data_IF_218545683306
#
_entry.id   IF_218545683306
#
_cell.length_a   1.000
_cell.length_b   1.000
_cell.length_c   1.000
_cell.angle_alpha   90.00
_cell.angle_beta   90.00
_cell.angle_gamma   90.00
#
_symmetry.space_group_name_H-M   'P 1'
#
loop_
_entity.id
_entity.type
_entity.pdbx_description
1 polymer ?
#
# COMPACT_ATOMS: atom_id res chain seq x y z
N UNK A 1 -35.36 47.89 5.85
CA UNK A 1 -35.01 47.07 7.07
C UNK A 1 -33.27 47.22 7.03
N UNK A 2 -32.84 47.93 8.00
CA UNK A 2 -31.74 47.85 8.58
C UNK A 2 -31.38 46.89 9.55
N UNK A 3 -31.04 45.80 9.07
CA UNK A 3 -30.08 45.40 9.90
C UNK A 3 -28.57 45.17 10.87
N UNK A 4 -28.88 46.13 11.87
CA UNK A 4 -28.03 46.13 13.14
C UNK A 4 -27.46 45.09 13.33
N UNK A 5 -26.43 43.98 13.11
CA UNK A 5 -26.37 43.04 13.70
C UNK A 5 -24.99 43.84 14.98
N UNK A 6 -25.88 43.64 16.14
CA UNK A 6 -24.97 43.85 17.32
C UNK A 6 -23.94 43.18 17.56
N UNK A 7 -22.83 44.43 17.50
CA UNK A 7 -21.15 43.62 17.65
C UNK A 7 -21.11 43.39 19.44
N UNK A 8 -21.01 41.79 19.72
CA UNK A 8 -21.03 41.22 21.08
C UNK A 8 -19.82 41.57 21.71
N UNK A 9 -19.39 41.95 23.66
CA UNK A 9 -18.63 42.94 24.09
C UNK A 9 -17.89 42.72 23.61
N UNK A 10 -16.52 43.12 23.58
CA UNK A 10 -15.11 43.33 23.17
C UNK A 10 -14.42 42.37 23.94
N UNK A 11 -13.74 40.97 23.53
CA UNK A 11 -13.23 40.12 24.89
C UNK A 11 -11.72 40.63 25.14
N UNK A 12 -11.58 40.87 26.49
CA UNK A 12 -10.32 41.51 27.04
C UNK A 12 -8.87 40.80 26.44
N UNK A 13 -8.05 42.21 26.13
CA UNK A 13 -6.61 41.86 26.25
C UNK A 13 -6.32 40.26 26.28
N UNK A 14 -6.01 40.07 27.55
CA UNK A 14 -5.43 38.67 28.01
C UNK A 14 -5.85 37.61 26.99
N UNK A 15 -7.51 37.28 27.58
CA UNK A 15 -7.81 36.28 26.55
C UNK A 15 -7.50 36.17 25.39
N UNK A 16 -7.64 37.39 24.25
CA UNK A 16 -7.64 37.57 22.79
C UNK A 16 -5.99 37.01 22.82
N UNK A 17 -5.06 37.16 23.27
CA UNK A 17 -3.73 36.90 23.89
C UNK A 17 -3.77 35.28 23.79
N UNK A 18 -4.63 35.29 24.21
CA UNK A 18 -4.46 33.17 25.03
C UNK A 18 -5.09 32.34 23.79
N UNK A 19 -6.29 33.22 23.27
CA UNK A 19 -6.72 32.10 22.08
C UNK A 19 -6.35 32.69 20.99
N UNK A 20 -5.13 33.65 20.57
CA UNK A 20 -3.91 33.52 19.57
C UNK A 20 -3.05 32.62 19.19
N UNK A 21 -2.73 32.04 20.55
CA UNK A 21 -1.86 31.27 21.20
C UNK A 21 -2.48 29.77 21.11
N UNK A 22 -3.71 29.34 21.29
CA UNK A 22 -3.82 28.20 21.29
C UNK A 22 -4.43 28.00 19.48
N UNK A 23 -5.02 29.17 18.96
CA UNK A 23 -5.36 28.93 17.32
C UNK A 23 -4.39 28.51 16.71
N UNK A 24 -2.92 28.95 17.00
CA UNK A 24 -1.28 28.31 16.65
C UNK A 24 -0.89 28.49 15.40
N UNK A 25 -1.85 29.50 14.49
CA UNK A 25 -1.44 29.79 12.99
C UNK A 25 -0.71 31.32 13.37
N UNK A 26 0.27 31.01 12.60
CA UNK A 26 1.77 32.17 12.93
C UNK A 26 0.92 33.19 11.79
N UNK A 27 1.09 34.27 12.02
CA UNK A 27 0.69 35.36 11.17
C UNK A 27 -0.85 36.27 11.48
N UNK A 28 -1.34 35.09 12.64
CA UNK A 28 -2.44 34.87 12.92
C UNK A 28 -3.01 36.16 14.01
N UNK A 29 -3.76 37.20 14.33
CA UNK A 29 -4.12 37.10 15.82
C UNK A 29 -5.35 37.19 15.99
N UNK A 30 -6.08 36.90 16.94
CA UNK A 30 -7.45 36.61 17.05
C UNK A 30 -7.98 37.80 18.12
N UNK A 31 -8.34 38.26 17.34
CA UNK A 31 -9.54 39.67 17.74
C UNK A 31 -10.97 39.44 18.53
N UNK A 32 -11.77 38.19 18.07
CA UNK A 32 -12.57 37.49 19.01
C UNK A 32 -13.03 36.11 18.28
N UNK A 33 -14.03 35.72 19.62
CA UNK A 33 -14.31 33.85 19.75
C UNK A 33 -15.92 34.01 19.47
N UNK A 34 -16.76 33.66 19.15
CA UNK A 34 -18.18 33.62 18.75
C UNK A 34 -18.21 32.23 18.37
N UNK A 35 -19.68 31.79 18.81
CA UNK A 35 -20.29 30.63 18.46
C UNK A 35 -21.46 30.99 17.62
N UNK A 36 -21.65 30.46 16.15
CA UNK A 36 -22.47 30.86 15.35
C UNK A 36 -23.78 29.98 15.80
N UNK A 37 -24.85 30.60 15.21
CA UNK A 37 -26.24 29.96 15.17
C UNK A 37 -26.19 28.54 15.11
N UNK A 38 -25.52 27.50 14.15
CA UNK A 38 -25.75 26.33 13.35
C UNK A 38 -24.39 25.37 14.48
N UNK A 39 -23.42 26.50 15.68
CA UNK A 39 -22.54 25.73 16.54
C UNK A 39 -21.16 25.19 16.02
N UNK A 40 -21.28 26.37 15.18
CA UNK A 40 -19.79 26.08 14.59
C UNK A 40 -19.05 27.15 15.43
N UNK A 41 -17.37 27.03 15.78
CA UNK A 41 -16.74 28.31 16.35
C UNK A 41 -16.00 29.20 15.17
N UNK A 42 -16.74 30.54 15.59
CA UNK A 42 -16.50 31.50 14.22
C UNK A 42 -15.14 32.15 15.27
N UNK A 43 -14.04 32.45 14.79
CA UNK A 43 -12.70 33.52 14.91
C UNK A 43 -12.45 34.27 14.22
N UNK A 44 -12.46 35.42 15.22
CA UNK A 44 -12.21 36.53 13.96
C UNK A 44 -10.83 36.87 14.39
N UNK A 45 -10.09 37.06 13.05
CA UNK A 45 -9.04 36.94 13.03
C UNK A 45 -8.21 38.30 12.04
N UNK A 46 -7.21 38.76 12.08
CA UNK A 46 -6.38 40.13 11.39
C UNK A 46 -5.34 39.23 11.03
N UNK A 47 -4.13 39.44 10.02
CA UNK A 47 -3.36 39.40 9.92
C UNK A 47 -2.12 40.48 10.81
N UNK A 48 -1.29 39.79 11.79
CA UNK A 48 -0.78 40.15 12.51
C UNK A 48 0.42 41.02 12.30
N UNK A 49 0.36 42.86 12.40
CA UNK A 49 0.93 43.45 12.51
C UNK A 49 2.70 43.41 12.00
N UNK A 50 2.97 42.61 13.45
CA UNK A 50 4.17 42.10 13.05
C UNK A 50 5.06 41.41 11.74
N UNK A 51 3.78 40.49 11.41
CA UNK A 51 4.58 39.63 10.50
C UNK A 51 4.70 40.49 8.61
N UNK A 52 5.37 41.11 8.79
CA UNK A 52 5.43 41.89 7.41
C UNK A 52 5.91 41.19 6.29
N UNK A 53 6.10 40.22 5.92
CA UNK A 53 6.01 38.95 4.75
C UNK A 53 4.70 39.50 4.50
N UNK A 54 3.28 39.06 5.17
CA UNK A 54 2.05 39.14 4.55
C UNK A 54 1.81 40.42 3.60
N UNK A 55 2.41 41.73 3.94
CA UNK A 55 2.68 43.03 3.31
C UNK A 55 3.66 43.32 2.06
N UNK A 56 3.76 42.23 1.78
CA UNK A 56 5.49 42.53 0.92
C UNK A 56 4.41 41.95 -0.62
N UNK A 57 4.90 42.68 -1.70
CA UNK A 57 4.20 42.29 -2.94
C UNK A 57 4.85 41.38 -3.71
N UNK A 58 3.56 40.07 -4.18
CA UNK A 58 4.27 39.04 -4.29
C UNK A 58 5.19 39.37 -5.97
N UNK A 59 5.43 40.41 -6.41
CA UNK A 59 6.16 40.91 -7.70
C UNK A 59 7.67 41.01 -7.46
N UNK A 60 7.58 42.28 -6.96
CA UNK A 60 8.83 43.20 -6.69
C UNK A 60 9.20 42.61 -5.13
N UNK A 61 8.38 41.91 -4.43
CA UNK A 61 9.61 41.74 -3.15
C UNK A 61 9.08 43.23 -1.65
N UNK A 62 8.86 44.06 -2.50
CA UNK A 62 8.96 45.26 -1.42
C UNK A 62 7.72 45.75 -0.87
N UNK A 63 7.73 45.80 0.89
CA UNK A 63 6.53 46.03 1.80
C UNK A 63 5.70 47.27 1.25
N UNK A 64 4.63 47.14 1.39
CA UNK A 64 3.45 47.72 1.30
C UNK A 64 2.76 49.24 1.94
N UNK A 65 2.99 50.11 2.14
CA UNK A 65 2.41 50.65 3.26
C UNK A 65 0.91 51.49 3.13
N UNK A 66 0.32 51.60 1.80
CA UNK A 66 -0.52 52.15 1.52
C UNK A 66 -2.19 50.92 1.17
N UNK A 67 -3.25 51.18 1.96
CA UNK A 67 -3.81 50.37 2.00
C UNK A 67 -5.01 50.79 0.93
N UNK A 68 -5.24 49.53 0.04
CA UNK A 68 -6.63 50.01 -0.76
C UNK A 68 -8.03 49.69 -0.15
N UNK A 69 -7.93 48.28 0.60
CA UNK A 69 -9.18 47.71 0.94
C UNK A 69 -8.96 46.74 2.05
N UNK A 70 -10.29 46.43 2.82
CA UNK A 70 -9.70 45.46 4.25
C UNK A 70 -11.37 44.03 3.80
N UNK A 71 -10.82 43.25 2.88
CA UNK A 71 -11.64 42.50 2.28
C UNK A 71 -11.91 41.23 3.47
N UNK A 72 -13.05 40.86 3.70
CA UNK A 72 -12.87 38.73 4.21
C UNK A 72 -13.04 38.20 3.56
N UNK A 73 -12.49 37.05 4.38
CA UNK A 73 -12.94 35.42 3.94
C UNK A 73 -13.06 34.71 5.16
N UNK A 74 -13.42 33.39 4.47
CA UNK A 74 -13.66 32.63 6.13
C UNK A 74 -13.46 31.21 5.46
N UNK A 75 -11.64 30.75 5.84
CA UNK A 75 -11.65 29.86 5.66
C UNK A 75 -12.05 29.20 6.56
N UNK A 76 -12.22 27.77 6.51
CA UNK A 76 -12.33 26.31 7.50
C UNK A 76 -11.16 26.33 7.78
N UNK A 77 -11.27 25.97 9.27
CA UNK A 77 -9.66 24.97 10.13
C UNK A 77 -10.11 24.00 10.94
N UNK A 78 -9.28 23.17 11.24
CA UNK A 78 -9.29 22.30 11.95
C UNK A 78 -10.50 22.08 13.40
N UNK A 79 -10.88 21.19 13.77
CA UNK A 79 -11.94 21.09 14.63
C UNK A 79 -11.16 21.72 16.32
N UNK A 80 -11.93 22.51 16.73
CA UNK A 80 -11.25 22.80 18.40
C UNK A 80 -12.49 21.92 18.90
N UNK A 81 -11.77 20.99 20.00
CA UNK A 81 -12.67 19.97 20.36
C UNK A 81 -13.81 18.99 19.38
N UNK A 82 -15.24 19.43 19.42
CA UNK A 82 -16.49 18.86 18.65
C UNK A 82 -16.85 19.66 17.85
N UNK A 83 -16.02 21.32 18.08
CA UNK A 83 -16.32 22.25 16.82
C UNK A 83 -15.82 22.31 15.96
N UNK A 84 -16.66 22.64 14.72
CA UNK A 84 -15.79 23.57 13.33
C UNK A 84 -15.47 24.82 13.57
N UNK A 85 -13.68 24.96 13.25
CA UNK A 85 -13.57 26.31 13.44
C UNK A 85 -13.56 26.85 12.29
N UNK A 86 -14.63 28.22 11.92
CA UNK A 86 -14.14 29.00 11.09
C UNK A 86 -13.95 30.28 11.27
N UNK A 87 -12.65 30.78 10.41
CA UNK A 87 -11.92 31.87 10.19
C UNK A 87 -12.73 33.09 9.88
N UNK A 88 -13.27 34.04 10.14
CA UNK A 88 -13.50 34.98 9.67
C UNK A 88 -12.37 36.55 9.59
N UNK A 89 -11.65 36.23 8.60
CA UNK A 89 -10.21 36.56 8.41
C UNK A 89 -10.79 37.95 7.38
N UNK A 90 -10.36 39.16 8.28
CA UNK A 90 -10.41 40.25 7.98
C UNK A 90 -8.65 40.70 7.43
N UNK A 91 -9.16 40.61 5.84
CA UNK A 91 -7.46 40.63 4.98
C UNK A 91 -7.60 42.38 5.11
N UNK A 92 -5.93 42.67 4.26
CA UNK A 92 -5.75 43.80 3.81
C UNK A 92 -5.35 43.72 2.19
N UNK A 93 -6.20 44.46 1.45
CA UNK A 93 -5.41 44.61 0.29
C UNK A 93 -4.51 45.92 0.19
N UNK A 94 -3.62 45.79 -0.41
CA UNK A 94 -2.35 46.57 -0.45
C UNK A 94 -2.48 47.37 -2.19
N UNK A 95 -1.75 48.56 -2.15
CA UNK A 95 -1.64 49.14 -3.36
C UNK A 95 0.05 48.33 -3.48
N UNK A 96 0.84 48.56 -4.41
CA UNK A 96 2.18 48.61 -5.23
C UNK A 96 2.80 49.71 -5.24
N UNK A 97 3.11 50.73 -4.62
CA UNK A 97 3.88 51.76 -5.12
C UNK A 97 5.10 51.86 -5.09
N UNK A 98 5.67 50.73 -6.04
CA UNK A 98 6.99 50.60 -6.22
C UNK A 98 7.16 50.58 -7.86
N UNK A 99 7.76 52.24 -8.27
CA UNK A 99 7.80 52.42 -9.65
C UNK A 99 8.38 51.29 -10.19
N UNK A 100 7.53 50.93 -11.38
CA UNK A 100 7.72 50.24 -12.74
C UNK A 100 7.22 48.82 -12.18
N UNK A 101 6.49 48.55 -11.03
CA UNK A 101 6.19 47.34 -10.91
C UNK A 101 4.55 47.08 -11.09
N UNK A 102 4.56 46.19 -12.17
CA UNK A 102 3.15 45.85 -13.10
C UNK A 102 2.36 45.34 -12.06
N UNK A 103 2.24 45.25 -10.53
CA UNK A 103 1.38 44.48 -9.69
C UNK A 103 0.10 45.48 -9.40
N UNK A 104 0.03 46.39 -9.22
CA UNK A 104 -0.33 47.58 -9.20
C UNK A 104 -1.44 47.50 -7.52
N UNK A 105 -1.98 46.39 -6.95
CA UNK A 105 -2.46 45.88 -6.03
C UNK A 105 -2.45 44.33 -5.59
N UNK A 106 -2.54 44.10 -4.79
CA UNK A 106 -2.45 42.82 -4.07
C UNK A 106 -3.08 42.65 -2.52
N UNK A 107 -3.63 41.48 -2.62
CA UNK A 107 -3.56 41.11 -0.87
C UNK A 107 -3.16 40.16 -0.31
N UNK A 108 -2.96 41.04 1.06
CA UNK A 108 -2.16 39.95 2.08
C UNK A 108 -2.39 38.44 1.88
N UNK A 109 -1.26 37.55 2.09
CA UNK A 109 -1.91 36.38 2.29
C UNK A 109 -0.42 35.65 3.43
N UNK A 110 -0.91 34.47 3.51
CA UNK A 110 -0.08 33.50 4.56
C UNK A 110 0.27 32.08 4.35
N UNK A 111 1.22 31.82 4.63
CA UNK A 111 1.43 30.10 4.42
C UNK A 111 0.56 29.26 4.73
N UNK A 112 -0.29 29.71 5.77
CA UNK A 112 -0.64 29.01 6.82
C UNK A 112 -2.62 28.56 6.07
N UNK A 113 -2.68 29.67 4.96
CA UNK A 113 -3.71 30.21 4.17
C UNK A 113 -3.45 30.17 2.73
N UNK A 114 -3.41 29.51 1.68
CA UNK A 114 -3.07 29.40 0.01
C UNK A 114 -3.71 30.97 -0.42
N UNK A 115 -3.55 31.52 -1.66
CA UNK A 115 -4.41 32.44 -1.83
C UNK A 115 -5.38 32.20 -2.60
N UNK A 116 -7.11 32.68 -2.41
CA UNK A 116 -8.32 32.51 -2.46
C UNK A 116 -8.49 30.87 -1.94
N UNK A 117 -7.72 30.71 -0.82
CA UNK A 117 -8.09 29.15 -0.30
C UNK A 117 -9.28 28.97 0.59
N UNK A 118 -10.62 28.37 0.53
CA UNK A 118 -11.74 28.32 1.79
C UNK A 118 -11.18 27.19 2.87
N UNK A 119 -9.90 26.57 2.65
CA UNK A 119 -9.72 25.86 3.74
C UNK A 119 -8.16 26.09 4.41
N UNK A 120 -7.72 25.98 5.74
CA UNK A 120 -6.52 26.48 5.96
C UNK A 120 -5.58 25.64 5.39
N UNK A 121 -4.33 25.48 5.32
CA UNK A 121 -3.54 24.55 4.85
C UNK A 121 -2.83 23.05 6.17
N UNK A 122 -3.53 23.32 7.59
CA UNK A 122 -3.63 22.41 8.41
C UNK A 122 -4.53 21.73 7.76
N UNK A 123 -5.53 21.96 7.95
CA UNK A 123 -7.11 20.96 7.53
C UNK A 123 -6.96 20.36 6.19
N UNK A 124 -6.17 20.72 5.22
CA UNK A 124 -5.92 19.79 3.97
C UNK A 124 -5.21 18.83 4.18
N UNK A 125 -4.18 19.22 4.88
CA UNK A 125 -3.22 18.15 6.04
C UNK A 125 -3.92 16.93 6.27
N UNK A 126 -4.46 17.18 7.35
CA UNK A 126 -5.22 16.73 7.89
C UNK A 126 -6.50 15.65 7.44
N UNK A 127 -7.20 16.16 6.69
CA UNK A 127 -7.62 15.44 5.15
C UNK A 127 -7.09 14.90 4.41
N UNK A 128 -5.85 15.14 4.09
CA UNK A 128 -4.67 14.01 3.28
C UNK A 128 -4.69 12.96 3.96
N UNK A 129 -4.25 13.09 5.36
CA UNK A 129 -3.81 12.14 6.01
C UNK A 129 -4.73 11.42 6.35
N UNK A 130 -5.94 11.43 7.14
CA UNK A 130 -7.46 10.74 7.12
C UNK A 130 -7.41 9.64 5.88
N UNK A 131 -7.28 10.41 4.53
CA UNK A 131 -7.91 9.64 3.63
C UNK A 131 -6.35 8.66 3.07
N UNK A 132 -5.45 9.11 3.43
CA UNK A 132 -3.86 8.98 2.74
C UNK A 132 -3.47 7.40 3.87
N UNK A 133 -3.01 7.84 4.99
CA UNK A 133 -2.35 7.11 6.19
C UNK A 133 -3.71 6.38 7.20
N UNK A 134 -4.79 7.12 7.24
CA UNK A 134 -5.79 6.38 8.03
C UNK A 134 -6.66 5.65 7.56
N UNK A 135 -6.59 5.83 5.61
CA UNK A 135 -7.16 4.71 4.80
C UNK A 135 -8.75 5.08 5.08
N UNK A 136 -9.21 6.39 5.80
CA UNK A 136 -10.77 6.94 5.77
C UNK A 136 -10.81 6.78 4.27
N UNK A 137 -11.57 6.34 4.04
CA UNK A 137 -12.78 6.61 2.80
C UNK A 137 -12.67 8.29 2.84
N UNK A 138 -12.36 8.48 1.26
CA UNK A 138 -12.51 10.31 1.25
C UNK A 138 -14.01 10.97 1.54
N UNK A 139 -15.37 10.18 1.47
CA UNK A 139 -16.24 10.57 1.62
C UNK A 139 -17.01 10.56 3.39
N UNK A 140 -16.16 9.64 3.98
CA UNK A 140 -15.88 9.72 5.30
C UNK A 140 -15.51 10.67 5.80
N UNK A 141 -13.80 11.13 5.11
CA UNK A 141 -13.33 12.27 5.76
C UNK A 141 -14.28 13.40 5.60
N UNK A 142 -14.39 13.48 4.25
CA UNK A 142 -15.69 14.34 4.28
C UNK A 142 -16.93 14.73 5.20
N UNK A 143 -17.58 13.97 5.36
CA UNK A 143 -18.29 14.04 6.71
C UNK A 143 -17.70 14.61 7.76
N UNK A 144 -16.90 14.16 8.21
CA UNK A 144 -16.01 13.99 9.05
C UNK A 144 -15.59 15.41 9.62
N UNK A 145 -15.16 16.28 8.46
CA UNK A 145 -14.39 17.57 8.46
C UNK A 145 -15.28 18.71 7.85
N UNK A 146 -16.83 18.34 7.54
CA UNK A 146 -17.80 19.23 7.18
C UNK A 146 -17.20 19.98 5.57
N UNK A 147 -16.62 18.96 5.16
CA UNK A 147 -16.21 19.43 3.27
C UNK A 147 -17.21 18.60 1.94
N UNK A 148 -17.35 19.08 1.66
CA UNK A 148 -17.42 18.05 -0.06
C UNK A 148 -16.37 17.10 -0.21
N UNK A 149 -16.64 15.72 -0.94
CA UNK A 149 -16.16 14.73 -1.30
C UNK A 149 -15.46 14.98 -2.25
N UNK A 150 -14.80 15.80 -3.13
CA UNK A 150 -14.37 16.51 -4.40
C UNK A 150 -13.00 17.74 -3.47
N UNK A 151 -13.34 18.13 -2.29
CA UNK A 151 -12.62 18.54 -1.45
C UNK A 151 -11.70 17.81 -1.04
N UNK A 152 -11.97 16.33 -0.09
CA UNK A 152 -11.26 15.79 0.71
C UNK A 152 -10.32 15.12 -0.47
N UNK A 153 -11.21 14.33 -1.57
CA UNK A 153 -10.26 13.67 -2.81
C UNK A 153 -9.08 14.70 -3.29
N UNK A 154 -9.16 15.91 -3.43
CA UNK A 154 -8.46 16.81 -4.05
C UNK A 154 -7.34 16.90 -2.17
N UNK A 155 -7.69 17.18 -1.37
CA UNK A 155 -6.49 17.44 -0.68
C UNK A 155 -6.35 16.55 -0.53
N UNK A 156 -6.37 14.69 -0.74
CA UNK A 156 -5.81 13.63 -0.56
C UNK A 156 -4.60 13.64 -1.68
N UNK A 157 -4.86 13.93 -2.87
CA UNK A 157 -4.44 13.78 -3.82
C UNK A 157 -2.95 14.61 -4.15
N UNK A 158 -3.28 15.78 -3.34
CA UNK A 158 -2.04 16.93 -3.39
C UNK A 158 -1.21 16.28 -1.92
N UNK A 159 -1.80 15.85 -0.83
CA UNK A 159 -0.80 15.16 0.23
C UNK A 159 -0.13 14.31 -0.07
N UNK A 160 -0.74 13.25 -1.13
CA UNK A 160 -0.02 11.98 -1.37
C UNK A 160 1.15 12.24 -2.17
N UNK A 161 0.77 13.43 -3.40
CA UNK A 161 1.66 13.36 -4.36
C UNK A 161 3.12 14.39 -4.00
N UNK A 162 2.75 14.95 -2.96
CA UNK A 162 4.08 15.52 -1.90
C UNK A 162 4.81 14.91 -1.03
N UNK A 163 3.80 14.12 -0.14
CA UNK A 163 5.00 12.67 0.66
C UNK A 163 5.58 11.61 -0.41
N UNK A 164 4.98 11.55 -1.71
CA UNK A 164 5.55 10.05 -2.36
C UNK A 164 6.97 11.19 -3.28
N UNK A 165 6.42 12.25 -3.84
CA UNK A 165 7.26 12.93 -4.21
C UNK A 165 9.01 12.85 -3.46
N UNK A 166 8.79 13.33 -1.95
CA UNK A 166 10.03 13.44 -0.80
C UNK A 166 9.98 12.03 -0.75
N UNK A 167 9.33 10.77 -0.99
CA UNK A 167 10.08 9.57 -0.56
C UNK A 167 11.23 8.82 -1.82
N UNK A 168 10.23 9.57 -3.01
CA UNK A 168 11.30 8.90 -4.34
C UNK A 168 12.43 9.59 -4.18
N UNK A 169 12.71 10.93 -3.88
CA UNK A 169 13.74 12.07 -3.58
C UNK A 169 14.98 11.55 -2.43
N UNK A 170 14.27 10.70 -2.13
CA UNK A 170 15.42 9.86 -0.87
C UNK A 170 15.80 8.43 -1.23
N UNK A 171 14.58 7.71 -1.80
CA UNK A 171 14.92 6.12 -1.94
C UNK A 171 16.51 6.11 -2.64
N UNK A 172 16.88 5.06 -1.77
CA UNK A 172 18.42 4.11 -2.69
C UNK A 172 18.16 3.84 -3.85
N UNK A 173 18.96 3.51 -5.19
CA UNK A 173 19.06 2.82 -5.94
C UNK A 173 18.24 1.83 -5.94
N UNK A 174 17.08 1.31 -6.40
CA UNK A 174 16.42 -0.45 -6.60
C UNK A 174 17.26 -1.19 -6.71
N UNK A 175 18.14 -2.07 -6.57
CA UNK A 175 18.75 -3.55 -6.93
C UNK A 175 17.87 -4.65 -6.98
N UNK A 176 16.73 -4.82 -6.50
CA UNK A 176 15.73 -6.10 -6.66
C UNK A 176 14.24 -5.90 -6.40
N UNK A 177 13.63 -6.23 -7.44
CA UNK A 177 12.42 -5.43 -7.49
C UNK A 177 11.42 -6.83 -7.34
N UNK A 178 9.85 -6.87 -7.21
CA UNK A 178 9.16 -7.77 -7.53
C UNK A 178 8.10 -7.68 -8.41
N UNK A 179 7.75 -8.16 -9.68
CA UNK A 179 6.13 -7.63 -10.01
C UNK A 179 5.44 -9.20 -10.32
N UNK A 180 4.25 -8.53 -9.27
CA UNK A 180 3.04 -9.64 -9.78
C UNK A 180 1.89 -8.35 -10.02
N UNK A 181 0.72 -8.80 -10.40
CA UNK A 181 -0.48 -8.85 -10.97
C UNK A 181 -1.96 -9.26 -9.61
N UNK A 182 -2.79 -8.17 -9.83
CA UNK A 182 -3.76 -8.30 -8.86
C UNK A 182 -5.37 -7.94 -10.31
N UNK A 183 -6.15 -8.11 -9.75
CA UNK A 183 -7.56 -7.63 -10.23
C UNK A 183 -7.90 -6.77 -9.44
N UNK A 184 -8.52 -5.42 -10.10
CA UNK A 184 -9.35 -4.23 -10.09
C UNK A 184 -10.70 -4.46 -9.98
N UNK A 185 -11.04 -5.13 -9.18
CA UNK A 185 -12.94 -5.47 -9.06
C UNK A 185 -13.02 -7.03 -9.79
N UNK A 186 -14.24 -6.83 -9.55
CA UNK A 186 -14.96 -8.22 -10.12
C UNK A 186 -15.61 -7.79 -11.32
N UNK A 187 -15.29 -8.61 -12.76
CA UNK A 187 -16.94 -8.34 -13.67
C UNK A 187 -17.91 -8.23 -13.20
N UNK A 188 -18.43 -7.33 -14.08
CA UNK A 188 -19.39 -7.01 -13.72
C UNK A 188 -20.50 -7.08 -14.99
N UNK A 189 -21.75 -7.36 -14.87
CA UNK A 189 -22.82 -7.07 -16.16
C UNK A 189 -23.16 -5.60 -16.48
N UNK A 190 -23.44 -5.10 -17.27
CA UNK A 190 -23.30 -3.50 -17.83
C UNK A 190 -24.76 -3.90 -18.10
N UNK A 191 -25.99 -3.32 -18.19
CA UNK A 191 -27.05 -2.92 -18.95
C UNK A 191 -26.92 -1.94 -19.92
N UNK A 192 -26.92 -1.31 -20.84
CA UNK A 192 -26.91 -0.17 -21.71
C UNK A 192 -28.56 0.03 -21.83
N UNK A 193 -28.53 1.47 -21.12
CA UNK A 193 -29.77 2.49 -21.23
C UNK A 193 -31.04 1.88 -22.04
N UNK A 194 -30.11 2.74 -23.56
CA UNK A 194 -30.74 2.41 -24.37
C UNK A 194 -30.95 1.61 -25.15
N UNK A 195 -30.25 0.86 -25.27
CA UNK A 195 -30.68 -0.92 -25.82
C UNK A 195 -30.94 -1.85 -25.33
N UNK A 196 -30.72 -1.97 -23.23
CA UNK A 196 -30.85 -3.00 -22.89
C UNK A 196 -29.85 -4.01 -22.80
N UNK A 197 -28.85 -4.02 -23.87
CA UNK A 197 -27.76 -5.11 -24.26
C UNK A 197 -27.29 -5.19 -22.95
N UNK A 198 -27.15 -6.44 -22.78
CA UNK A 198 -25.84 -7.13 -21.53
C UNK A 198 -24.89 -6.82 -21.94
N UNK A 199 -23.87 -6.39 -21.71
CA UNK A 199 -22.22 -6.27 -21.86
C UNK A 199 -21.43 -6.81 -20.58
N UNK A 200 -21.43 -7.97 -20.48
CA UNK A 200 -19.70 -8.47 -19.57
C UNK A 200 -18.76 -7.45 -19.70
N UNK A 201 -18.48 -6.48 -18.46
CA UNK A 201 -17.45 -6.25 -18.71
C UNK A 201 -16.17 -7.22 -18.15
N UNK A 202 -14.89 -6.97 -18.50
CA UNK A 202 -14.28 -7.25 -18.31
C UNK A 202 -13.14 -7.35 -17.20
N UNK A 203 -12.52 -8.16 -16.12
CA UNK A 203 -11.54 -7.97 -15.37
C UNK A 203 -10.78 -7.03 -15.50
N UNK A 204 -10.51 -5.91 -15.39
CA UNK A 204 -8.85 -4.81 -15.16
C UNK A 204 -7.94 -5.89 -14.32
N UNK A 205 -6.91 -5.52 -14.81
CA UNK A 205 -6.11 -5.74 -14.37
C UNK A 205 -5.03 -4.55 -13.88
N UNK A 206 -4.23 -4.56 -12.86
CA UNK A 206 -3.48 -4.20 -12.35
C UNK A 206 -1.67 -4.41 -12.29
N UNK A 207 -0.77 -4.34 -12.75
CA UNK A 207 0.87 -4.71 -12.81
C UNK A 207 1.56 -4.23 -11.53
N UNK A 208 1.64 -5.18 -10.41
CA UNK A 208 2.59 -4.04 -9.03
C UNK A 208 4.01 -4.58 -9.14
N UNK A 209 4.48 -3.12 -8.76
CA UNK A 209 6.18 -3.61 -8.94
C UNK A 209 6.68 -2.70 -7.52
N UNK A 210 7.40 -3.78 -6.65
CA UNK A 210 7.67 -3.91 -5.35
C UNK A 210 9.19 -3.70 -5.53
N UNK A 211 9.12 -3.02 -4.57
CA UNK A 211 10.73 -3.21 -3.84
C UNK A 211 10.73 -4.29 -2.92
N UNK A 212 12.40 -4.92 -3.48
CA UNK A 212 12.57 -6.61 -2.59
C UNK A 212 12.96 -6.22 -0.98
N UNK A 213 13.94 -5.42 -1.33
CA UNK A 213 15.00 -4.86 -0.52
C UNK A 213 14.25 -4.02 1.02
N UNK A 214 14.08 -2.83 0.50
CA UNK A 214 13.38 -1.43 1.15
C UNK A 214 12.14 -1.95 1.63
N UNK A 215 11.16 -2.58 0.76
CA UNK A 215 9.77 -3.52 0.90
C UNK A 215 8.79 -1.58 0.36
N UNK A 216 8.04 -1.78 -0.23
CA UNK A 216 7.24 -0.50 -0.90
C UNK A 216 6.49 -0.57 -2.06
N UNK A 217 5.56 -0.15 -2.99
CA UNK A 217 5.49 -0.32 -4.01
C UNK A 217 5.77 0.73 -4.64
N UNK A 218 6.97 0.43 -6.12
CA UNK A 218 7.11 1.43 -6.83
C UNK A 218 6.01 1.97 -7.70
N UNK A 219 5.63 1.39 -8.16
CA UNK A 219 4.31 1.78 -8.78
C UNK A 219 3.41 0.58 -9.06
N UNK A 220 2.46 1.06 -9.91
CA UNK A 220 1.14 -0.23 -10.70
C UNK A 220 0.66 0.40 -11.64
N UNK A 221 0.62 -0.11 -12.73
CA UNK A 221 0.42 0.36 -14.33
C UNK A 221 -0.89 -0.63 -14.54
N UNK A 222 -1.48 -0.20 -15.24
CA UNK A 222 -2.93 -0.81 -16.30
C UNK A 222 -2.41 -2.02 -16.85
N UNK A 223 -3.07 -3.26 -16.96
CA UNK A 223 -3.16 -4.39 -17.41
C UNK A 223 -2.33 -5.34 -16.52
N UNK A 224 -2.07 -6.32 -17.84
CA UNK A 224 -0.80 -7.39 -17.42
C UNK A 224 -0.25 -7.84 -18.52
N UNK A 225 0.36 -6.43 -19.45
CA UNK A 225 0.98 -6.87 -20.40
C UNK A 225 2.83 -6.78 -20.14
N UNK A 226 3.57 -7.10 -21.47
CA UNK A 226 4.63 -6.87 -21.33
C UNK A 226 5.11 -5.66 -21.41
N UNK A 227 4.39 -4.30 -21.91
CA UNK A 227 4.44 -2.56 -22.05
C UNK A 227 4.25 -2.42 -20.65
N UNK A 228 3.20 -2.86 -19.58
CA UNK A 228 2.93 -2.06 -18.30
C UNK A 228 4.13 -2.15 -17.93
N UNK A 229 4.71 -3.30 -17.96
CA UNK A 229 5.68 -4.20 -17.07
C UNK A 229 7.26 -3.08 -17.35
N UNK A 230 7.18 -3.08 -18.59
CA UNK A 230 8.65 -2.01 -19.29
C UNK A 230 8.52 -0.66 -18.45
N UNK A 231 7.16 -0.15 -18.61
CA UNK A 231 7.03 1.43 -18.42
C UNK A 231 7.13 1.58 -16.81
N UNK A 232 6.76 0.31 -16.00
CA UNK A 232 7.21 0.36 -14.43
C UNK A 232 8.23 0.27 -14.17
N UNK A 233 9.35 -0.68 -14.81
CA UNK A 233 10.94 -1.03 -14.91
C UNK A 233 11.79 0.41 -15.27
N UNK A 234 11.24 0.99 -16.32
CA UNK A 234 11.87 1.99 -17.08
C UNK A 234 12.67 3.22 -16.16
N UNK A 235 12.34 3.82 -14.80
CA UNK A 235 13.20 4.30 -14.06
C UNK A 235 13.73 3.77 -13.32
N UNK A 236 14.24 2.20 -13.35
CA UNK A 236 14.72 1.53 -12.64
C UNK A 236 15.50 1.16 -13.02
N UNK A 237 15.69 0.50 -14.49
CA UNK A 237 16.27 -0.10 -15.44
C UNK A 237 17.95 -0.13 -15.26
N UNK A 238 18.33 1.14 -15.19
CA UNK A 238 20.16 1.15 -14.89
C UNK A 238 20.57 1.07 -13.59
N UNK A 239 19.30 0.42 -12.59
CA UNK A 239 20.27 -0.07 -11.27
C UNK A 239 19.78 -1.43 -10.95
N UNK A 240 18.63 -1.98 -11.36
CA UNK A 240 17.83 -3.06 -11.45
C UNK A 240 18.78 -4.12 -11.30
N UNK A 241 19.55 -5.58 -11.04
CA UNK A 241 19.56 -6.18 -10.39
C UNK A 241 18.87 -7.80 -10.46
N UNK A 242 17.82 -7.15 -10.27
CA UNK A 242 16.72 -8.99 -9.79
C UNK A 242 15.61 -8.14 -10.01
N UNK A 243 15.06 -8.92 -10.73
CA UNK A 243 13.40 -9.40 -11.08
C UNK A 243 12.75 -10.56 -10.78
N UNK A 244 12.33 -10.21 -9.52
CA UNK A 244 11.58 -11.63 -8.88
C UNK A 244 9.54 -11.60 -9.48
N UNK A 245 9.39 -12.76 -10.23
CA UNK A 245 8.12 -12.99 -10.98
C UNK A 245 7.76 -14.19 -11.13
N UNK A 246 6.38 -14.59 -11.37
CA UNK A 246 6.18 -15.29 -11.95
C UNK A 246 6.47 -16.10 -12.78
N UNK A 247 6.33 -17.33 -13.10
CA UNK A 247 6.93 -18.23 -14.20
C UNK A 247 5.84 -17.75 -15.59
N UNK A 248 6.25 -16.45 -16.03
CA UNK A 248 5.03 -15.55 -16.93
C UNK A 248 6.46 -15.47 -18.55
N UNK A 249 5.83 -15.66 -19.67
CA UNK A 249 6.30 -15.16 -20.46
C UNK A 249 6.05 -13.72 -20.57
N UNK A 250 5.28 -13.46 -20.58
CA UNK A 250 4.81 -12.21 -21.11
C UNK A 250 5.54 -11.05 -19.88
N UNK A 251 5.96 -11.44 -18.97
CA UNK A 251 7.10 -10.75 -17.75
C UNK A 251 8.42 -10.92 -17.65
N UNK A 252 8.85 -12.11 -18.44
CA UNK A 252 10.26 -12.88 -19.33
C UNK A 252 10.28 -11.65 -20.44
N UNK A 253 9.12 -11.32 -21.13
CA UNK A 253 9.05 -10.27 -22.38
C UNK A 253 9.02 -8.84 -22.38
N UNK A 254 9.00 -8.81 -20.72
CA UNK A 254 9.21 -6.78 -20.34
C UNK A 254 10.37 -6.59 -19.40
N UNK A 255 11.14 -7.54 -19.40
CA UNK A 255 12.47 -7.39 -18.17
C UNK A 255 13.29 -6.74 -18.55
N UNK A 256 14.35 -5.86 -18.95
CA UNK A 256 15.38 -5.17 -19.09
C UNK A 256 16.55 -6.04 -19.59
N UNK A 257 17.19 -6.05 -19.99
CA UNK A 257 18.37 -6.92 -20.73
C UNK A 257 19.44 -6.60 -19.47
N UNK A 258 20.05 -7.55 -19.08
CA UNK A 258 20.90 -7.57 -18.08
C UNK A 258 20.55 -7.96 -16.95
N UNK A 259 19.24 -8.08 -16.53
CA UNK A 259 18.43 -8.21 -15.18
C UNK A 259 18.56 -9.80 -15.07
N UNK A 260 18.93 -10.19 -14.01
CA UNK A 260 18.67 -11.55 -13.43
C UNK A 260 17.15 -11.86 -13.23
N UNK A 261 16.47 -12.46 -13.92
CA UNK A 261 14.90 -13.17 -13.37
C UNK A 261 15.19 -14.16 -12.58
N UNK A 262 14.76 -14.07 -11.68
CA UNK A 262 14.09 -15.23 -10.22
C UNK A 262 12.90 -15.01 -10.18
N UNK A 263 12.59 -16.57 -10.71
CA UNK A 263 11.30 -17.56 -10.44
C UNK A 263 10.59 -17.59 -9.01
N UNK A 264 9.54 -16.82 -8.85
CA UNK A 264 8.61 -17.01 -7.41
C UNK A 264 8.34 -18.44 -6.93
N UNK A 265 9.22 -18.68 -5.76
CA UNK A 265 8.74 -20.08 -5.00
C UNK A 265 7.51 -20.19 -4.78
N UNK A 266 6.44 -19.66 -4.33
CA UNK A 266 5.24 -19.90 -4.16
C UNK A 266 4.23 -20.44 -5.40
N UNK A 267 4.86 -19.91 -6.12
CA UNK A 267 4.08 -20.03 -7.69
C UNK A 267 4.69 -21.90 -7.98
N UNK A 268 6.57 -21.69 -7.97
CA UNK A 268 6.89 -23.32 -7.87
C UNK A 268 5.86 -23.85 -7.56
N UNK A 269 5.79 -24.02 -6.23
CA UNK A 269 5.19 -24.99 -5.07
C UNK A 269 4.05 -25.15 -5.29
N UNK A 270 2.59 -23.79 -5.84
CA UNK A 270 1.72 -24.23 -6.29
C UNK A 270 1.67 -24.73 -7.84
N UNK A 271 2.02 -24.34 -8.47
CA UNK A 271 2.47 -25.50 -9.92
C UNK A 271 1.91 -27.14 -9.48
N UNK A 272 3.33 -27.28 -8.78
CA UNK A 272 3.53 -28.75 -8.56
C UNK A 272 2.41 -29.21 -7.60
N UNK A 273 1.74 -28.57 -6.44
CA UNK A 273 0.31 -29.17 -5.98
C UNK A 273 -0.88 -28.77 -7.47
N UNK A 274 -0.96 -28.05 -8.20
CA UNK A 274 -1.49 -28.43 -9.44
C UNK A 274 -1.42 -29.63 -10.32
N UNK A 275 0.08 -29.88 -10.29
CA UNK A 275 -0.26 -30.98 -11.31
C UNK A 275 -1.05 -32.34 -10.32
N UNK A 276 -0.77 -32.60 -9.24
CA UNK A 276 -1.32 -33.37 -8.38
C UNK A 276 -3.07 -33.33 -8.14
N UNK A 277 -3.48 -32.33 -8.33
CA UNK A 277 -5.02 -32.39 -8.43
C UNK A 277 -5.30 -32.61 -9.96
N UNK A 278 -4.61 -32.13 -10.85
CA UNK A 278 -4.43 -32.85 -12.24
C UNK A 278 -5.01 -34.36 -12.84
N UNK A 279 -3.73 -34.81 -11.76
CA UNK A 279 -3.57 -36.36 -11.72
C UNK A 279 -4.81 -37.16 -10.99
N UNK A 280 -5.26 -36.39 -10.09
CA UNK A 280 -6.50 -37.04 -8.97
C UNK A 280 -7.80 -36.99 -10.20
N UNK A 281 -8.02 -35.67 -11.12
CA UNK A 281 -9.14 -35.40 -11.69
C UNK A 281 -8.68 -36.29 -13.30
N UNK A 282 -7.58 -36.91 -13.92
CA UNK A 282 -7.23 -37.08 -14.48
C UNK A 282 -7.79 -38.66 -14.58
N UNK A 283 -7.27 -39.45 -13.65
CA UNK A 283 -7.15 -40.70 -12.71
C UNK A 283 -8.68 -41.04 -12.15
N UNK A 284 -9.68 -39.98 -12.41
CA UNK A 284 -10.98 -40.09 -11.65
C UNK A 284 -10.92 -40.95 -9.96
N UNK A 285 -9.22 -40.44 -9.29
CA UNK A 285 -9.15 -41.06 -8.15
C UNK A 285 -10.18 -40.83 -7.32
N UNK A 286 -10.37 -42.05 -5.92
CA UNK A 286 -11.28 -41.94 -5.41
C UNK A 286 -10.75 -42.62 -4.73
N UNK A 287 -10.74 -42.48 -3.12
CA UNK A 287 -10.24 -43.68 -2.11
C UNK A 287 -11.30 -44.41 -2.04
N UNK A 288 -11.06 -45.51 -1.40
CA UNK A 288 -11.90 -46.82 -1.02
C UNK A 288 -12.89 -46.11 0.20
N UNK A 289 -11.83 -45.89 1.10
CA UNK A 289 -12.88 -44.93 2.00
C UNK A 289 -12.54 -43.79 2.33
N UNK A 290 -14.07 -43.54 3.19
CA UNK A 290 -13.72 -41.64 3.51
C UNK A 290 -12.36 -41.42 4.45
N UNK A 291 -11.95 -40.37 3.95
CA UNK A 291 -10.89 -39.70 4.96
C UNK A 291 -10.85 -40.03 6.09
N UNK A 292 -12.21 -39.75 7.08
CA UNK A 292 -12.52 -40.09 8.47
C UNK A 292 -12.29 -41.73 8.89
N UNK A 293 -12.82 -42.81 8.06
CA UNK A 293 -12.47 -43.98 8.09
C UNK A 293 -11.00 -43.65 8.21
N UNK A 294 -10.49 -43.77 7.09
CA UNK A 294 -8.85 -43.64 7.09
C UNK A 294 -8.33 -42.78 8.11
N UNK A 295 -8.74 -41.99 9.30
CA UNK A 295 -8.36 -41.39 10.36
C UNK A 295 -7.54 -40.27 9.71
N UNK A 296 -7.40 -39.90 8.68
CA UNK A 296 -7.40 -38.61 7.99
C UNK A 296 -8.14 -37.29 8.65
N UNK A 297 -7.26 -36.45 8.63
CA UNK A 297 -8.17 -35.19 9.14
C UNK A 297 -9.25 -34.40 7.79
N UNK A 298 -8.15 -34.10 6.72
CA UNK A 298 -8.54 -34.18 5.49
C UNK A 298 -8.66 -35.04 4.51
N UNK A 299 -9.25 -35.03 2.95
CA UNK A 299 -9.13 -35.69 1.92
C UNK A 299 -8.10 -35.82 1.43
N UNK A 300 -7.60 -36.91 0.62
CA UNK A 300 -6.05 -37.64 0.62
C UNK A 300 -5.44 -36.36 -0.28
N UNK A 301 -6.02 -35.58 -1.35
CA UNK A 301 -5.97 -34.60 -2.00
C UNK A 301 -5.60 -32.86 -1.78
N UNK A 302 -6.07 -33.13 -0.42
CA UNK A 302 -5.89 -32.05 0.48
C UNK A 302 -4.35 -31.97 1.52
N UNK A 303 -4.06 -33.28 1.74
CA UNK A 303 -3.19 -33.93 2.06
C UNK A 303 -1.79 -34.04 1.81
N UNK A 304 -1.79 -34.39 0.40
CA UNK A 304 -0.49 -34.41 -0.28
C UNK A 304 -0.41 -32.73 -0.75
N UNK A 305 -1.20 -31.82 -0.09
CA UNK A 305 -0.34 -30.46 -0.48
C UNK A 305 0.29 -30.18 0.50
N UNK A 306 0.33 -30.58 1.76
CA UNK A 306 1.09 -30.29 3.11
C UNK A 306 2.60 -30.88 2.73
N UNK A 307 3.50 -30.29 3.16
CA UNK A 307 5.27 -30.67 3.51
C UNK A 307 4.72 -31.65 3.75
N UNK A 308 5.95 -32.62 3.61
CA UNK A 308 5.28 -33.94 4.21
C UNK A 308 6.32 -34.14 5.55
N UNK A 309 7.46 -33.16 5.93
CA UNK A 309 7.69 -33.22 7.22
C UNK A 309 6.59 -32.16 8.35
N UNK A 310 6.07 -31.91 7.82
CA UNK A 310 4.15 -31.40 8.52
C UNK A 310 3.61 -31.97 8.67
N UNK A 311 3.40 -33.74 7.81
CA UNK A 311 2.23 -34.85 8.59
C UNK A 311 3.08 -35.16 9.63
N UNK A 312 1.72 -35.53 10.54
CA UNK A 312 1.69 -36.30 11.55
C UNK A 312 2.54 -37.89 10.72
N UNK A 313 3.33 -38.64 11.43
CA UNK A 313 4.08 -40.13 10.78
C UNK A 313 2.77 -40.96 10.72
N UNK A 314 1.78 -40.85 11.39
CA UNK A 314 0.42 -41.55 11.40
C UNK A 314 -0.16 -41.78 10.34
N UNK A 315 -0.85 -40.60 10.04
CA UNK A 315 -1.11 -40.11 8.56
C UNK A 315 -0.33 -40.03 7.73
N UNK A 316 1.04 -40.17 7.83
CA UNK A 316 2.15 -40.14 6.85
C UNK A 316 1.86 -41.73 6.17
N UNK A 317 2.22 -42.36 7.27
CA UNK A 317 1.64 -44.13 7.07
C UNK A 317 0.25 -44.35 6.03
N UNK A 318 -0.41 -44.16 7.07
CA UNK A 318 -1.97 -44.25 5.98
C UNK A 318 -2.21 -43.87 4.68
N UNK A 319 -1.28 -42.31 4.19
CA UNK A 319 -0.90 -41.74 2.53
C UNK A 319 -0.68 -42.70 2.27
N UNK A 320 0.57 -43.13 2.45
CA UNK A 320 1.66 -43.94 1.97
C UNK A 320 0.90 -45.50 1.51
N UNK A 321 0.07 -46.21 2.90
CA UNK A 321 -0.42 -47.28 2.08
C UNK A 321 -1.54 -47.27 1.38
N UNK A 322 -2.57 -46.33 1.00
CA UNK A 322 -3.52 -45.78 0.33
C UNK A 322 -2.88 -45.79 -1.42
N UNK A 323 -1.74 -45.00 -1.40
CA UNK A 323 -1.18 -44.75 -2.44
C UNK A 323 -1.03 -46.11 -3.53
N UNK A 324 -0.01 -46.52 -2.55
CA UNK A 324 0.69 -47.72 -3.07
C UNK A 324 -0.48 -49.21 -3.15
N UNK A 325 -1.47 -48.92 -3.14
CA UNK A 325 -2.76 -50.00 -2.97
C UNK A 325 -2.96 -50.58 -4.45
N UNK A 326 -3.03 -49.41 -5.62
CA UNK A 326 -3.65 -49.79 -6.54
C UNK A 326 -2.45 -48.47 -7.72
N UNK A 327 -2.36 -49.20 -9.05
CA UNK A 327 -1.12 -48.32 -10.03
C UNK A 327 -1.68 -46.64 -10.12
N UNK A 328 -3.29 -46.13 -10.00
CA UNK A 328 -3.51 -44.82 -10.07
C UNK A 328 -3.18 -43.97 -8.68
N UNK A 329 -3.09 -44.76 -7.55
CA UNK A 329 -2.42 -44.54 -6.61
C UNK A 329 -0.78 -44.06 -6.57
N UNK A 330 -0.45 -45.13 -7.07
CA UNK A 330 0.73 -44.95 -7.31
C UNK A 330 1.53 -43.62 -8.27
N UNK A 331 0.92 -43.73 -9.17
CA UNK A 331 1.09 -42.42 -10.69
C UNK A 331 0.81 -41.06 -9.59
N UNK A 332 -0.31 -40.95 -8.54
CA UNK A 332 -0.26 -39.81 -7.62
C UNK A 332 0.78 -39.62 -6.77
N UNK A 333 1.41 -40.63 -5.84
CA UNK A 333 2.41 -40.86 -5.22
C UNK A 333 3.69 -40.74 -6.13
N UNK A 334 3.87 -40.67 -7.50
CA UNK A 334 4.93 -40.34 -8.62
C UNK A 334 4.80 -38.77 -8.19
N UNK A 335 4.12 -38.03 -8.81
CA UNK A 335 3.44 -36.43 -8.81
C UNK A 335 4.06 -35.94 -7.36
N UNK A 336 3.63 -36.78 -6.52
CA UNK A 336 3.44 -36.39 -5.74
C UNK A 336 4.98 -36.26 -4.69
N UNK A 337 5.86 -36.79 -4.53
CA UNK A 337 7.59 -36.94 -4.83
C UNK A 337 8.33 -36.05 -5.78
N UNK A 338 7.49 -35.79 -6.99
CA UNK A 338 7.91 -34.83 -7.38
C UNK A 338 7.92 -33.27 -6.96
N UNK A 339 6.93 -33.30 -6.39
CA UNK A 339 6.55 -31.66 -5.84
C UNK A 339 7.67 -31.53 -4.53
N UNK A 340 7.75 -32.70 -3.78
CA UNK A 340 9.08 -32.61 -2.82
C UNK A 340 10.07 -32.90 -3.16
N UNK A 341 10.22 -33.24 -4.14
CA UNK A 341 12.16 -32.69 -4.21
C UNK A 341 12.15 -31.41 -5.27
N UNK A 342 11.29 -30.31 -5.60
CA UNK A 342 10.97 -29.09 -5.90
C UNK A 342 11.09 -28.66 -4.51
N UNK A 343 10.38 -28.95 -3.39
CA UNK A 343 10.49 -28.54 -2.09
C UNK A 343 11.75 -28.38 -1.62
N UNK A 344 12.48 -29.84 -1.76
CA UNK A 344 13.58 -30.08 -1.51
C UNK A 344 15.08 -28.87 -1.89
N UNK A 345 14.49 -28.92 -3.08
CA UNK A 345 15.59 -27.66 -3.70
C UNK A 345 15.34 -26.16 -2.93
N UNK A 346 14.06 -26.36 -2.59
CA UNK A 346 13.46 -24.76 -2.57
C UNK A 346 14.15 -24.52 -0.80
N UNK A 347 14.04 -25.67 -0.16
CA UNK A 347 14.78 -25.73 0.93
C UNK A 347 16.05 -25.10 1.17
N UNK A 348 16.74 -24.90 0.21
CA UNK A 348 17.96 -24.48 0.54
C UNK A 348 18.27 -23.33 0.49
N UNK A 349 17.06 -22.48 0.15
CA UNK A 349 17.08 -20.58 -0.20
C UNK A 349 17.98 -20.19 0.67
N UNK A 350 18.44 -19.28 0.98
CA UNK A 350 19.60 -18.43 1.59
C UNK A 350 18.57 -17.89 2.36
N UNK A 351 17.47 -17.39 2.35
CA UNK A 351 16.09 -16.78 3.51
C UNK A 351 16.00 -17.76 4.29
N UNK A 352 15.60 -19.05 4.06
CA UNK A 352 15.93 -19.85 5.15
C UNK A 352 16.33 -20.39 6.09
N UNK A 353 17.83 -20.36 5.14
CA UNK A 353 19.06 -21.27 6.10
C UNK A 353 19.78 -19.95 6.12
N UNK A 354 19.98 -18.76 6.25
CA UNK A 354 20.24 -17.50 6.25
C UNK A 354 21.86 -17.58 5.92
N UNK A 355 22.29 -19.01 4.53
CA UNK A 355 23.39 -19.07 3.97
C UNK A 355 23.09 -19.36 3.10
N UNK A 356 24.22 -18.39 2.14
CA UNK A 356 24.14 -18.84 0.37
C UNK A 356 24.27 -20.12 0.00
N UNK A 357 23.85 -20.93 -0.57
CA UNK A 357 24.03 -22.28 -1.03
C UNK A 357 25.06 -22.67 -1.80
N UNK A 358 25.33 -23.36 -1.95
CA UNK A 358 26.85 -23.91 -3.05
C UNK A 358 25.84 -23.84 -4.13
N UNK A 359 26.35 -23.59 -5.30
CA UNK A 359 25.94 -23.93 -7.27
C UNK A 359 25.78 -25.30 -7.07
N UNK A 360 26.36 -26.54 -6.21
CA UNK A 360 26.92 -27.71 -6.41
C UNK A 360 25.44 -28.11 -5.74
N UNK A 361 25.43 -27.86 -4.32
CA UNK A 361 24.17 -28.41 -3.95
C UNK A 361 22.84 -28.21 -4.42
N UNK A 362 22.68 -27.01 -5.24
CA UNK A 362 21.62 -26.89 -5.85
C UNK A 362 21.16 -27.30 -6.94
N UNK A 363 22.34 -27.98 -7.73
CA UNK A 363 22.42 -28.70 -8.99
C UNK A 363 22.39 -30.10 -8.71
N UNK A 364 22.24 -30.21 -7.64
CA UNK A 364 22.78 -31.73 -7.52
C UNK A 364 21.01 -31.92 -6.90
N UNK A 365 20.15 -31.55 -6.23
CA UNK A 365 18.93 -31.03 -5.70
C UNK A 365 18.22 -31.17 -6.99
N UNK A 366 17.98 -30.48 -7.92
CA UNK A 366 17.93 -30.38 -9.32
C UNK A 366 17.85 -31.75 -10.19
N UNK A 367 19.00 -31.91 -9.89
CA UNK A 367 19.21 -33.27 -10.96
C UNK A 367 18.33 -34.12 -10.25
N UNK A 368 18.31 -34.64 -8.67
CA UNK A 368 17.74 -35.37 -8.55
C UNK A 368 15.85 -35.01 -8.75
N UNK A 369 15.16 -33.86 -8.75
CA UNK A 369 14.20 -33.96 -9.39
C UNK A 369 13.69 -34.41 -11.33
N UNK A 370 14.98 -34.01 -11.55
CA UNK A 370 15.20 -34.57 -12.99
C UNK A 370 15.34 -35.87 -13.27
N UNK A 371 16.20 -36.60 -12.68
CA UNK A 371 15.90 -38.06 -12.16
C UNK A 371 15.22 -39.03 -12.03
N UNK A 372 14.44 -38.16 -11.24
CA UNK A 372 12.71 -39.23 -10.63
C UNK A 372 11.34 -38.34 -11.48
N UNK A 373 11.71 -37.42 -12.40
CA UNK A 373 11.12 -37.29 -13.48
C UNK A 373 10.98 -37.83 -14.69
N UNK A 374 12.17 -38.33 -14.99
CA UNK A 374 13.02 -39.45 -16.21
C UNK A 374 12.37 -40.65 -16.00
N UNK A 375 12.35 -41.13 -14.47
CA UNK A 375 12.01 -42.63 -14.24
C UNK A 375 10.74 -43.10 -14.03
N UNK A 376 9.86 -41.28 -14.04
CA UNK A 376 8.38 -41.57 -13.96
C UNK A 376 7.47 -40.82 -15.16
N UNK A 377 8.53 -40.58 -16.59
CA UNK A 377 7.82 -39.94 -17.55
C UNK A 377 6.74 -40.29 -18.34
N UNK A 378 6.23 -41.84 -17.85
CA UNK A 378 4.76 -42.35 -18.29
C UNK A 378 3.75 -41.30 -17.78
N UNK A 379 3.63 -40.76 -16.42
CA UNK A 379 2.98 -40.20 -15.79
C UNK A 379 3.27 -38.62 -16.72
N UNK A 380 1.87 -38.03 -17.41
CA UNK A 380 1.71 -36.65 -17.95
C UNK A 380 1.95 -35.79 -17.24
N UNK A 381 1.90 -35.49 -16.00
CA UNK A 381 1.45 -34.53 -14.75
C UNK A 381 3.33 -34.21 -14.76
N UNK A 382 4.09 -35.01 -14.40
CA UNK A 382 5.61 -35.37 -14.30
C UNK A 382 6.20 -34.72 -15.42
N UNK A 383 5.74 -35.19 -16.57
CA UNK A 383 6.58 -34.64 -18.23
C UNK A 383 6.29 -33.13 -18.22
N UNK A 384 5.29 -33.03 -18.28
CA UNK A 384 4.68 -31.30 -18.05
C UNK A 384 5.37 -30.14 -16.98
N UNK A 385 5.05 -31.12 -15.92
CA UNK A 385 6.11 -30.74 -15.19
C UNK A 385 7.53 -30.14 -14.98
N UNK A 386 8.33 -30.93 -15.40
CA UNK A 386 9.68 -31.50 -15.89
C UNK A 386 9.87 -30.27 -17.12
N UNK A 387 9.44 -29.98 -17.97
CA UNK A 387 9.67 -29.40 -19.26
C UNK A 387 9.35 -27.50 -18.82
N UNK A 388 8.18 -27.49 -18.06
CA UNK A 388 8.09 -26.28 -17.31
C UNK A 388 9.63 -25.59 -16.38
N UNK A 389 9.94 -26.58 -15.58
CA UNK A 389 10.85 -26.37 -14.73
C UNK A 389 12.45 -26.29 -15.67
N UNK A 390 12.72 -27.10 -16.77
CA UNK A 390 13.58 -26.87 -17.63
C UNK A 390 13.35 -25.66 -18.58
N UNK A 391 12.10 -25.39 -18.80
CA UNK A 391 12.29 -23.94 -19.55
C UNK A 391 12.19 -22.85 -18.69
N UNK A 392 12.26 -23.05 -17.12
CA UNK A 392 12.96 -22.06 -16.04
C UNK A 392 13.57 -22.70 -14.89
N UNK A 393 14.58 -22.89 -15.56
CA UNK A 393 15.59 -23.64 -14.81
C UNK A 393 16.60 -22.54 -14.22
N UNK A 394 17.05 -21.86 -14.84
CA UNK A 394 17.83 -20.67 -14.77
C UNK A 394 17.15 -19.37 -13.45
N UNK A 395 15.86 -19.39 -14.01
CA UNK A 395 15.28 -18.25 -12.74
C UNK A 395 15.17 -18.89 -11.65
N UNK A 396 14.77 -20.12 -11.55
CA UNK A 396 14.85 -21.02 -10.32
C UNK A 396 15.97 -21.41 -9.64
N UNK A 397 16.94 -21.53 -10.25
CA UNK A 397 18.43 -21.48 -9.78
C UNK A 397 18.21 -20.64 -8.86
N UNK A 398 18.54 -19.19 -9.55
CA UNK A 398 18.84 -17.91 -9.34
C UNK A 398 18.02 -17.28 -8.11
N UNK A 399 16.49 -17.68 -7.97
CA UNK A 399 15.68 -17.81 -7.01
C UNK A 399 16.11 -19.05 -5.45
N UNK A 400 17.05 -19.74 -5.91
CA UNK A 400 17.58 -20.48 -4.49
C UNK A 400 18.62 -19.49 -4.21
N UNK A 401 20.12 -19.42 -4.87
CA UNK A 401 21.09 -19.03 -5.23
C UNK A 401 20.89 -17.42 -4.34
N UNK A 402 20.25 -16.15 -4.50
CA UNK A 402 19.79 -15.10 -4.22
C UNK A 402 19.05 -14.75 -2.95
N UNK A 403 18.15 -16.20 -2.83
CA UNK A 403 16.71 -16.06 -1.64
C UNK A 403 15.62 -14.93 -2.18
N UNK A 404 15.89 -14.02 -3.06
CA UNK A 404 14.30 -13.34 -3.80
C UNK A 404 13.17 -13.73 -3.61
N UNK A 405 12.60 -13.32 -3.30
CA UNK A 405 10.86 -13.77 -3.87
C UNK A 405 9.79 -12.85 -4.26
N UNK A 406 8.57 -12.95 -4.73
CA UNK A 406 7.75 -12.35 -5.12
C UNK A 406 6.61 -12.09 -3.58
N UNK A 407 7.21 -12.74 -2.43
CA UNK A 407 6.10 -12.17 -0.93
C UNK A 407 5.98 -11.70 -1.07
N UNK A 408 7.03 -10.10 -0.68
CA UNK A 408 6.74 -9.10 -0.34
C UNK A 408 5.74 -8.39 -1.49
N UNK A 409 6.01 -8.26 -2.87
CA UNK A 409 4.42 -8.40 -3.92
C UNK A 409 3.27 -8.68 -3.49
N UNK A 410 3.53 -9.93 -3.14
CA UNK A 410 1.74 -10.69 -2.72
C UNK A 410 1.86 -10.15 -1.77
N UNK A 411 1.71 -9.15 -0.47
CA UNK A 411 1.84 -9.18 0.62
C UNK A 411 0.80 -7.71 0.26
N UNK A 412 1.73 -7.14 -0.57
CA UNK A 412 1.41 -5.57 -0.99
C UNK A 412 0.12 -5.70 -2.01
N UNK A 413 -0.15 -6.79 -2.20
CA UNK A 413 -1.49 -7.32 -3.31
C UNK A 413 -2.40 -7.27 -2.74
N UNK A 414 -1.89 -8.09 -1.57
CA UNK A 414 -3.29 -7.92 -0.09
C UNK A 414 -4.24 -6.62 0.51
N UNK A 415 -2.76 -5.84 0.53
CA UNK A 415 -3.04 -4.53 1.19
C UNK A 415 -3.63 -3.99 -0.20
N UNK A 416 -3.18 -3.93 -1.06
CA UNK A 416 -4.20 -3.47 -2.61
C UNK A 416 -5.71 -3.71 -2.53
N UNK A 417 -5.91 -5.11 -2.45
CA UNK A 417 -7.23 -5.28 -2.63
C UNK A 417 -8.02 -4.70 -1.16
N UNK A 418 -7.36 -4.63 -0.14
CA UNK A 418 -8.12 -4.56 1.21
C UNK A 418 -8.02 -2.68 1.25
N UNK A 419 -7.23 -2.17 1.01
CA UNK A 419 -7.41 -0.63 0.33
C UNK A 419 -8.72 -0.11 -0.58
N UNK A 420 -8.88 -1.04 -1.98
CA UNK A 420 -9.85 -1.19 -2.42
C UNK A 420 -11.24 -1.14 -1.50
N UNK A 421 -11.26 -2.27 -1.26
CA UNK A 421 -12.48 -2.33 -0.28
C UNK A 421 -12.62 -1.29 0.68
N UNK A 422 -11.84 -0.77 1.18
CA UNK A 422 -12.38 0.04 2.18
C UNK A 422 -12.88 1.65 1.52
N UNK A 423 -12.20 1.72 0.43
CA UNK A 423 -12.68 2.60 -0.64
C UNK A 423 -13.88 2.51 -1.00
N UNK A 424 -14.41 0.97 -1.22
CA UNK A 424 -15.81 0.51 -2.00
C UNK A 424 -14.99 0.81 -3.19
N UNK A 425 -13.95 0.78 -3.78
CA UNK A 425 -13.87 0.60 -5.31
C UNK A 425 -13.08 1.90 -5.68
N UNK A 426 -12.02 2.48 -6.64
CA UNK A 426 -11.78 2.95 -7.37
C UNK A 426 -12.04 3.48 -9.05
N UNK A 427 -13.16 4.16 -8.96
CA UNK A 427 -13.16 4.95 -10.38
C UNK A 427 -12.17 5.28 -11.15
N UNK A 428 -11.09 6.39 -10.33
CA UNK A 428 -9.52 6.09 -11.32
C UNK A 428 -8.46 5.42 -10.62
N UNK A 429 -7.80 4.86 -11.95
CA UNK A 429 -6.52 3.99 -11.54
C UNK A 429 -5.61 4.43 -10.48
N UNK A 430 -5.12 5.76 -10.91
CA UNK A 430 -3.98 6.53 -10.33
C UNK A 430 -4.02 6.82 -9.11
N UNK A 431 -5.68 7.12 -8.85
CA UNK A 431 -5.74 7.41 -7.39
C UNK A 431 -6.03 6.01 -6.17
N UNK A 432 -6.35 4.68 -7.16
CA UNK A 432 -5.98 3.83 -6.68
C UNK A 432 -4.24 3.38 -6.08
N UNK A 433 -3.69 3.63 -7.05
CA UNK A 433 -1.98 3.68 -6.99
C UNK A 433 -1.58 4.27 -5.82
N UNK A 434 -1.86 5.86 -6.12
CA UNK A 434 -1.66 6.70 -5.04
C UNK A 434 -1.63 6.12 -3.45
N UNK A 435 -2.84 5.62 -3.58
CA UNK A 435 -3.57 5.26 -2.19
C UNK A 435 -2.96 3.75 -1.84
N UNK A 436 -2.12 2.56 -2.52
CA UNK A 436 -1.72 1.91 -2.68
C UNK A 436 -0.22 2.11 -1.91
N UNK A 437 0.16 2.77 -2.72
CA UNK A 437 1.60 3.61 -2.48
C UNK A 437 1.81 3.90 -0.73
N UNK A 438 0.68 5.18 -0.47
CA UNK A 438 0.46 5.35 0.71
C UNK A 438 0.69 4.56 1.92
N UNK A 439 0.15 3.68 1.31
CA UNK A 439 -0.59 2.42 3.05
C UNK A 439 0.95 1.45 2.50
N UNK A 440 1.18 1.13 1.46
CA UNK A 440 2.55 0.27 1.88
C UNK A 440 3.66 1.15 1.96
N UNK A 441 3.99 2.28 1.62
CA UNK A 441 5.54 2.92 2.23
C UNK A 441 5.08 4.04 3.01
N UNK A 442 3.58 3.31 4.59
CA UNK A 442 4.33 3.77 5.52
C UNK A 442 5.32 4.24 6.35
N UNK A 443 5.55 3.00 6.22
CA UNK A 443 6.67 2.63 7.21
C UNK A 443 8.06 3.73 6.45
N UNK A 444 8.63 3.77 5.22
CA UNK A 444 9.63 4.15 4.98
C UNK A 444 9.42 5.54 5.08
N UNK A 445 8.07 6.45 5.01
CA UNK A 445 7.83 7.89 4.89
C UNK A 445 8.23 8.45 6.57
N UNK A 446 7.94 7.80 7.30
CA UNK A 446 7.97 7.83 9.21
C UNK A 446 8.61 7.77 9.52
N UNK A 447 9.59 6.78 9.13
CA UNK A 447 10.46 5.64 10.11
C UNK A 447 9.75 4.57 10.73
N UNK A 448 10.75 3.36 10.78
CA UNK A 448 9.83 2.45 11.62
C UNK A 448 9.79 3.30 13.16
N UNK A 449 8.60 3.53 13.50
CA UNK A 449 8.47 3.91 14.89
C UNK A 449 8.80 2.51 15.64
N UNK A 450 9.69 2.89 16.07
CA UNK A 450 10.25 1.99 17.32
C UNK A 450 9.25 1.93 17.93
N UNK A 451 8.65 0.03 18.17
CA UNK A 451 7.20 0.11 19.15
C UNK A 451 7.84 0.81 20.22
N UNK A 452 6.94 1.54 21.31
CA UNK A 452 7.08 2.38 22.36
C UNK A 452 7.41 1.24 23.22
N UNK A 453 8.71 0.52 23.63
CA UNK A 453 8.84 0.06 24.75
C UNK A 453 7.73 0.09 26.31
N UNK A 454 6.82 -0.43 26.12
CA UNK A 454 5.90 -0.13 27.24
C UNK A 454 7.06 -0.36 28.34
N UNK A 455 7.05 0.45 29.21
CA UNK A 455 8.28 0.66 30.95
C UNK A 455 7.69 -0.81 30.99
N UNK A 456 8.61 -1.66 31.46
CA UNK A 456 7.88 -2.30 32.72
C UNK A 456 7.70 -1.55 33.56
N UNK A 457 7.02 -1.48 34.22
CA UNK A 457 6.94 -0.73 35.87
C UNK A 457 7.17 -1.65 36.86
N UNK A 458 8.48 -2.08 36.84
CA UNK A 458 9.22 -2.65 37.98
C UNK A 458 8.32 -1.81 39.26
N UNK A 459 7.28 -2.61 39.35
CA UNK A 459 7.00 -2.33 40.87
C UNK A 459 7.48 -3.30 41.95
N UNK A 460 8.37 -2.68 42.31
CA UNK A 460 9.03 -2.61 43.74
C UNK A 460 8.22 -3.51 45.23
N UNK A 461 8.16 -4.38 45.11
CA UNK A 461 7.69 -5.39 46.27
C UNK A 461 8.50 -4.87 47.32
N UNK A 462 8.15 -3.45 47.85
CA UNK A 462 8.41 -4.03 49.42
C UNK A 462 8.28 -4.94 50.09
N UNK A 463 9.52 -5.59 50.21
CA UNK A 463 9.46 -6.73 51.70
C UNK A 463 9.06 -5.85 53.12
N UNK A 464 7.88 -7.01 53.08
CA UNK A 464 7.83 -6.85 54.57
C UNK A 464 8.46 -7.84 55.36
N UNK A 465 9.26 -7.80 56.81
CA UNK A 465 10.23 -8.38 57.43
C UNK A 465 9.09 -9.39 57.86
N UNK A 466 9.41 -10.62 58.02
CA UNK A 466 9.32 -11.92 59.20
C UNK A 466 9.46 -11.63 60.00
N UNK A 467 8.92 -11.74 61.16
CA UNK A 467 8.83 -11.98 62.69
C UNK A 467 9.03 -13.14 62.61
N UNK A 468 9.89 -13.98 63.23
CA UNK A 468 9.50 -15.32 64.42
C UNK A 468 9.34 -14.88 65.61
N UNK A 469 8.50 -15.90 66.21
CA UNK A 469 9.73 -16.55 67.47
C UNK A 469 9.43 -18.27 66.11
#
# INVERSE_FOLDING_TARGET
MDGTGSAGPAQPAPARAAATVLLGIRGLLVTAVTETPDGQTLVEVITDPAFEAARCCPRCGKAATRVKERPRTAPRDVFTGDRQVLLDWRKTRWHCDTPGCEQGAFTEWLPAVKRRARLTSRLRTCLGEAVGDDLTPAAAAARRYGVSDRTAARAFTAYADEQLAGLDERQDPVQAAGVDEFRRGAPADRTDPETGEVTRTRSEWLTHLVDLDAGGTLGLAEGRTATAEKDLLAGHAGTLRYLAMDMSATYRSGAPAGVTLVADAFHLVKLANRKIDEAFRRLGYRTQHAHEELGLPRPLHYMLRYNIENLDPDHLAVIIGVLDADADGQQIAAVWIAKEHLRDLLALRATRTHVTPAPSAVRDKLASFYIWCADNDSVTEIKTLAKTIDKWQQPVIDAVLTGYSNAKAEAHNRTAKLVARNARGFANPQNQARRVRMATTRAARYGRREPRRSGSRTVARSGAAARAP
#
